data_IF_447901881594
#
_entry.id   IF_447901881594
#
_cell.length_a   1.000
_cell.length_b   1.000
_cell.length_c   1.000
_cell.angle_alpha   90.00
_cell.angle_beta   90.00
_cell.angle_gamma   90.00
#
_symmetry.space_group_name_H-M   'P 1'
#
loop_
_entity.id
_entity.type
_entity.pdbx_description
1 polymer ?
#
# COMPACT_ATOMS: atom_id res chain seq x y z
N UNK A 1 -29.14 34.05 -10.46
CA UNK A 1 -27.44 33.28 -10.49
C UNK A 1 -27.29 32.83 -9.44
N UNK A 2 -27.71 31.51 -9.27
CA UNK A 2 -27.64 30.76 -8.00
C UNK A 2 -25.82 29.85 -7.90
N UNK A 3 -25.47 30.20 -6.49
CA UNK A 3 -23.55 30.11 -6.09
C UNK A 3 -23.66 28.86 -6.23
N UNK A 4 -22.82 28.18 -7.53
CA UNK A 4 -22.32 27.26 -7.43
C UNK A 4 -21.77 27.21 -5.77
N UNK A 5 -22.20 26.00 -5.40
CA UNK A 5 -21.63 25.34 -4.04
C UNK A 5 -20.18 24.14 -4.21
N UNK A 6 -19.28 25.22 -4.44
CA UNK A 6 -18.10 24.25 -4.68
C UNK A 6 -17.89 23.75 -3.62
N UNK A 7 -18.07 22.08 -3.46
CA UNK A 7 -17.67 21.62 -2.41
C UNK A 7 -16.35 21.45 -3.00
N UNK A 8 -15.57 21.81 -2.08
CA UNK A 8 -13.52 21.81 -2.33
C UNK A 8 -13.48 19.92 -2.72
N UNK A 9 -14.33 19.38 -1.62
CA UNK A 9 -13.80 18.24 -1.58
C UNK A 9 -14.12 17.35 -2.72
N UNK A 10 -14.60 17.25 -4.25
CA UNK A 10 -14.70 17.05 -4.98
C UNK A 10 -13.96 17.30 -5.94
N UNK A 11 -12.96 16.84 -6.28
CA UNK A 11 -11.38 16.07 -7.41
C UNK A 11 -12.37 15.78 -9.05
N UNK A 12 -13.32 17.01 -9.38
CA UNK A 12 -13.58 17.25 -10.49
C UNK A 12 -13.70 15.94 -11.35
N UNK A 13 -14.19 14.98 -10.57
CA UNK A 13 -15.06 13.99 -11.34
C UNK A 13 -14.55 12.77 -10.88
N UNK A 14 -12.91 12.78 -10.31
CA UNK A 14 -12.88 11.51 -9.55
C UNK A 14 -13.99 11.02 -7.45
N UNK A 15 -14.09 10.26 -7.44
CA UNK A 15 -14.62 9.81 -6.42
C UNK A 15 -13.29 9.52 -5.18
N UNK A 16 -13.91 10.36 -4.45
CA UNK A 16 -12.77 10.90 -2.86
C UNK A 16 -12.46 9.37 -2.23
N UNK A 17 -13.43 8.76 -2.22
CA UNK A 17 -13.23 7.16 -1.63
C UNK A 17 -12.78 5.91 -2.29
N UNK A 18 -11.83 5.14 -1.71
CA UNK A 18 -12.02 4.08 -2.79
C UNK A 18 -12.96 3.11 -1.88
N UNK A 19 -13.69 2.20 -2.97
CA UNK A 19 -14.93 1.35 -1.88
C UNK A 19 -13.93 -0.10 -1.91
N UNK A 20 -14.13 -1.11 -0.95
CA UNK A 20 -13.63 -2.49 -1.22
C UNK A 20 -14.99 -3.32 -1.70
N UNK A 21 -15.27 -3.55 -3.40
CA UNK A 21 -15.64 -4.32 -3.47
C UNK A 21 -15.56 -6.37 -3.83
N UNK A 22 -16.50 -6.72 -3.09
CA UNK A 22 -16.15 -8.48 -2.84
C UNK A 22 -16.72 -9.08 -4.40
N UNK A 23 -15.75 -9.35 -4.68
CA UNK A 23 -16.00 -10.27 -5.89
C UNK A 23 -16.19 -12.39 -5.65
N UNK A 24 -16.33 -13.04 -6.56
CA UNK A 24 -16.21 -14.70 -6.28
C UNK A 24 -14.66 -15.45 -5.90
N UNK A 25 -14.01 -14.47 -6.43
CA UNK A 25 -12.37 -14.79 -6.82
C UNK A 25 -11.49 -13.96 -4.99
N UNK A 26 -11.95 -13.07 -4.30
CA UNK A 26 -11.38 -12.17 -3.51
C UNK A 26 -12.01 -10.58 -3.82
N UNK A 27 -11.28 -10.03 -2.88
CA UNK A 27 -11.88 -8.67 -2.30
C UNK A 27 -11.35 -7.64 -3.51
N UNK A 28 -11.51 -6.22 -4.09
CA UNK A 28 -10.95 -5.23 -5.01
C UNK A 28 -10.89 -4.08 -4.51
N UNK A 29 -9.93 -3.03 -4.66
CA UNK A 29 -10.18 -1.72 -4.09
C UNK A 29 -10.65 -1.01 -5.41
N UNK A 30 -11.81 -0.36 -5.23
CA UNK A 30 -12.42 0.01 -6.12
C UNK A 30 -12.38 1.84 -6.41
N UNK A 31 -11.61 2.13 -7.34
CA UNK A 31 -12.05 4.11 -7.55
C UNK A 31 -13.23 4.41 -8.58
N UNK A 32 -14.02 5.09 -8.23
CA UNK A 32 -14.75 6.02 -9.36
C UNK A 32 -14.58 7.25 -9.98
N UNK A 33 -14.23 6.52 -11.45
CA UNK A 33 -13.84 8.00 -12.58
C UNK A 33 -15.03 8.18 -13.15
N UNK A 34 -16.01 9.29 -12.58
CA UNK A 34 -16.98 10.05 -13.50
C UNK A 34 -16.43 11.15 -14.89
N UNK A 35 -15.62 12.00 -14.31
CA UNK A 35 -14.94 12.32 -15.23
C UNK A 35 -13.38 12.82 -15.52
N UNK A 36 -12.68 12.84 -16.12
CA UNK A 36 -11.14 13.35 -16.36
C UNK A 36 -11.06 14.56 -16.13
N UNK A 37 -9.99 15.12 -15.53
CA UNK A 37 -9.44 16.29 -15.94
C UNK A 37 -7.66 16.42 -16.15
N UNK A 38 -7.95 14.93 -16.87
CA UNK A 38 -6.37 15.00 -17.28
C UNK A 38 -5.34 14.72 -16.42
N UNK A 39 -4.25 15.57 -16.19
CA UNK A 39 -2.57 15.45 -15.45
C UNK A 39 -3.60 15.06 -13.24
N UNK A 40 -4.40 16.29 -13.53
CA UNK A 40 -5.07 16.08 -11.74
C UNK A 40 -5.46 15.18 -11.49
N UNK A 41 -6.83 14.29 -12.24
CA UNK A 41 -7.04 12.89 -12.03
C UNK A 41 -5.96 12.35 -11.83
N UNK A 42 -4.98 11.92 -12.67
CA UNK A 42 -4.18 10.94 -12.58
C UNK A 42 -2.85 11.25 -11.17
N UNK A 43 -2.61 12.25 -10.84
CA UNK A 43 -2.41 12.58 -9.44
C UNK A 43 -3.25 12.09 -8.51
N UNK A 44 -4.80 12.62 -8.75
CA UNK A 44 -5.79 11.81 -7.91
C UNK A 44 -5.43 10.34 -7.38
N UNK A 45 -6.07 9.50 -8.38
CA UNK A 45 -5.57 8.09 -8.72
C UNK A 45 -4.80 7.82 -7.93
N UNK A 46 -3.41 8.62 -8.26
CA UNK A 46 -2.10 8.17 -7.56
C UNK A 46 -2.14 7.99 -6.20
N UNK A 47 -2.69 9.36 -5.70
CA UNK A 47 -2.94 9.62 -3.88
C UNK A 47 -3.67 8.41 -3.19
N UNK A 48 -4.88 8.23 -4.30
CA UNK A 48 -5.58 7.42 -3.59
C UNK A 48 -5.14 5.72 -3.22
N UNK A 49 -4.10 5.57 -4.30
CA UNK A 49 -3.23 4.51 -4.05
C UNK A 49 -2.51 4.00 -3.14
N UNK A 50 -1.73 5.28 -3.13
CA UNK A 50 -0.27 5.46 -2.38
C UNK A 50 -1.28 5.83 -0.45
N UNK A 51 -2.26 6.13 -0.81
CA UNK A 51 -2.67 6.43 0.85
C UNK A 51 -3.68 5.20 1.06
N UNK A 52 -4.12 4.41 0.28
CA UNK A 52 -5.03 2.52 0.73
C UNK A 52 -3.97 2.19 1.10
N UNK A 53 -2.86 2.03 0.09
CA UNK A 53 -2.12 1.09 -0.06
C UNK A 53 -1.08 0.84 1.14
N UNK A 54 -0.82 2.38 1.43
CA UNK A 54 -0.11 2.31 3.03
C UNK A 54 -0.75 2.40 4.09
N UNK A 55 -1.82 2.51 3.95
CA UNK A 55 -2.96 2.37 5.51
C UNK A 55 -3.25 0.57 5.19
N UNK A 56 -3.27 0.12 4.28
CA UNK A 56 -3.35 -1.67 4.62
C UNK A 56 -1.85 -1.89 4.88
N UNK A 57 -0.59 -1.59 4.70
CA UNK A 57 0.48 -1.97 5.07
C UNK A 57 0.72 -1.52 6.95
N UNK A 58 -0.07 -0.63 7.00
CA UNK A 58 0.18 -0.40 8.26
C UNK A 58 -0.38 -0.42 9.49
N UNK A 59 -1.07 -1.17 9.09
CA UNK A 59 -2.25 -1.82 9.97
C UNK A 59 -1.82 -2.88 10.87
N UNK A 60 -2.38 -2.78 12.09
CA UNK A 60 -1.06 -2.97 13.95
C UNK A 60 -1.60 -4.79 13.60
N UNK A 61 -0.59 -5.69 14.12
CA UNK A 61 -0.63 -7.34 14.16
C UNK A 61 -1.93 -8.14 14.49
N UNK A 62 -2.40 -7.02 15.77
CA UNK A 62 -4.11 -7.30 16.00
C UNK A 62 -4.93 -7.43 15.16
N UNK A 63 -5.49 -6.24 14.54
CA UNK A 63 -6.25 -6.08 13.56
C UNK A 63 -5.65 -7.14 12.16
N UNK A 64 -4.21 -6.95 11.55
CA UNK A 64 -3.64 -7.87 10.49
C UNK A 64 -4.72 -9.32 11.12
N UNK A 65 -4.16 -9.66 12.14
CA UNK A 65 -4.84 -11.57 13.08
C UNK A 65 -6.68 -11.11 12.18
N UNK A 66 -7.20 -10.20 12.40
CA UNK A 66 -8.69 -10.27 12.44
C UNK A 66 -8.99 -10.39 10.61
N UNK A 67 -7.73 -9.76 10.04
CA UNK A 67 -8.31 -9.26 8.53
C UNK A 67 -7.89 -10.45 7.59
N UNK A 68 -6.67 -11.12 8.09
CA UNK A 68 -5.93 -12.43 7.69
C UNK A 68 -6.64 -13.63 6.88
N UNK A 69 -7.96 -13.97 7.56
CA UNK A 69 -8.75 -14.82 7.18
C UNK A 69 -9.88 -14.55 6.50
N UNK A 70 -9.73 -13.38 6.46
CA UNK A 70 -10.68 -12.88 5.06
C UNK A 70 -10.50 -13.04 3.37
N UNK A 71 -11.42 -12.58 2.89
CA UNK A 71 -11.10 -12.51 0.73
C UNK A 71 -9.91 -11.87 0.72
N UNK A 72 -9.14 -12.31 0.40
CA UNK A 72 -7.71 -11.47 -0.34
C UNK A 72 -8.13 -10.28 -0.92
N UNK A 73 -7.37 -9.25 -0.96
CA UNK A 73 -7.67 -8.15 -1.94
C UNK A 73 -6.21 -8.51 -2.81
N UNK A 74 -6.87 -8.68 -4.30
CA UNK A 74 -6.56 -9.07 -5.68
C UNK A 74 -5.94 -7.92 -6.60
N UNK A 75 -6.49 -6.63 -6.59
CA UNK A 75 -6.36 -5.68 -7.66
C UNK A 75 -6.60 -4.43 -6.65
N UNK A 76 -6.06 -3.11 -7.31
CA UNK A 76 -6.77 -1.85 -7.46
C UNK A 76 -7.65 -1.36 -8.75
N UNK A 77 -8.75 -1.03 -8.94
CA UNK A 77 -9.55 -1.08 -9.84
C UNK A 77 -10.06 0.63 -10.25
N UNK A 78 -10.19 0.84 -11.31
CA UNK A 78 -10.67 2.12 -11.14
C UNK A 78 -12.05 1.37 -12.23
N UNK A 79 -13.05 2.28 -12.43
CA UNK A 79 -14.50 2.13 -13.01
C UNK A 79 -14.73 3.52 -13.60
N UNK A 80 -14.26 3.63 -14.65
CA UNK A 80 -14.88 4.76 -16.01
C UNK A 80 -16.29 4.69 -16.01
N UNK A 81 -17.09 5.98 -15.71
CA UNK A 81 -18.29 6.06 -15.98
C UNK A 81 -18.66 7.26 -17.31
N UNK A 82 -17.33 7.74 -17.72
CA UNK A 82 -17.35 8.77 -19.00
C UNK A 82 -15.98 7.92 -20.28
N UNK A 83 -16.57 9.05 -21.21
CA UNK A 83 -15.08 8.39 -22.18
C UNK A 83 -13.53 9.15 -21.37
N UNK A 84 -12.51 8.16 -21.79
CA UNK A 84 -11.28 8.53 -21.38
C UNK A 84 -11.09 8.65 -22.75
N UNK A 85 -9.81 10.27 -22.59
CA UNK A 85 -8.95 10.64 -24.03
C UNK A 85 -7.86 9.81 -23.88
N UNK A 86 -7.09 9.40 -25.30
CA UNK A 86 -5.82 8.87 -25.46
C UNK A 86 -5.04 9.19 -24.53
N UNK A 87 -4.79 10.59 -23.72
CA UNK A 87 -3.88 10.84 -22.53
C UNK A 87 -4.39 10.47 -21.34
N UNK A 88 -5.29 10.46 -21.30
CA UNK A 88 -6.11 9.62 -20.11
C UNK A 88 -5.59 8.39 -19.70
N UNK A 89 -5.97 7.76 -20.79
CA UNK A 89 -5.40 6.21 -20.61
C UNK A 89 -3.98 6.11 -20.83
N UNK A 90 -3.54 6.79 -21.79
CA UNK A 90 -1.81 6.69 -21.21
C UNK A 90 -1.18 6.98 -19.86
N UNK A 91 -2.29 8.52 -19.47
CA UNK A 91 -2.11 8.43 -17.97
C UNK A 91 -1.86 7.02 -16.83
N UNK A 92 -2.98 6.05 -16.85
CA UNK A 92 -3.54 4.90 -16.60
C UNK A 92 -2.15 4.24 -16.61
N UNK A 93 -1.56 4.24 -17.58
CA UNK A 93 -0.95 2.80 -18.33
C UNK A 93 0.28 3.00 -17.85
N UNK A 94 0.73 4.14 -17.36
CA UNK A 94 1.95 4.83 -16.83
C UNK A 94 1.68 4.73 -15.09
N UNK A 95 0.83 4.46 -14.35
CA UNK A 95 0.51 4.08 -13.37
C UNK A 95 0.24 2.73 -12.93
N UNK A 96 0.62 1.99 -14.47
CA UNK A 96 0.70 0.56 -14.37
C UNK A 96 -0.87 0.12 -14.63
N UNK A 97 -1.91 0.66 -14.98
CA UNK A 97 -3.26 0.35 -14.88
C UNK A 97 -3.26 -0.32 -16.35
N UNK A 98 -3.79 -1.65 -16.40
CA UNK A 98 -4.32 -2.15 -17.65
C UNK A 98 -6.11 -2.22 -17.93
N UNK A 99 -6.52 -2.03 -19.39
CA UNK A 99 -7.57 -2.19 -19.11
C UNK A 99 -8.44 -3.41 -19.19
N UNK A 100 -9.49 -3.69 -18.52
CA UNK A 100 -10.22 -4.99 -18.60
C UNK A 100 -10.75 -4.89 -20.05
N UNK A 101 -10.52 -6.07 -20.86
CA UNK A 101 -10.90 -6.38 -22.26
C UNK A 101 -12.22 -7.07 -22.02
N UNK A 102 -12.47 -7.63 -20.51
CA UNK A 102 -13.87 -8.08 -20.51
C UNK A 102 -15.11 -7.73 -20.47
N UNK A 103 -16.41 -7.38 -21.58
CA UNK A 103 -17.44 -6.87 -20.96
C UNK A 103 -18.07 -7.05 -19.99
N UNK A 104 -18.31 -6.00 -18.72
CA UNK A 104 -19.43 -6.71 -17.58
C UNK A 104 -20.02 -6.69 -17.80
N UNK A 105 -20.67 -8.34 -16.99
CA UNK A 105 -22.12 -8.75 -16.95
C UNK A 105 -22.72 -8.32 -16.00
N UNK A 106 -24.09 -8.55 -15.84
CA UNK A 106 -25.02 -7.78 -14.98
C UNK A 106 -24.88 -8.06 -13.71
N UNK A 107 -23.85 -9.17 -13.05
CA UNK A 107 -23.41 -9.36 -11.75
C UNK A 107 -22.71 -8.11 -11.65
N UNK A 108 -21.51 -8.26 -12.04
CA UNK A 108 -20.33 -7.05 -11.92
C UNK A 108 -20.82 -5.79 -12.01
N UNK A 109 -21.81 -5.10 -13.13
CA UNK A 109 -22.39 -4.14 -12.72
C UNK A 109 -23.49 -4.17 -11.76
N UNK A 110 -24.08 -5.10 -11.17
CA UNK A 110 -24.71 -4.54 -9.48
C UNK A 110 -23.94 -4.43 -8.34
N UNK A 111 -22.59 -5.06 -8.49
CA UNK A 111 -21.82 -4.52 -7.98
C UNK A 111 -21.02 -3.16 -7.50
N UNK A 112 -20.70 -2.87 -8.77
CA UNK A 112 -20.29 -1.42 -9.19
C UNK A 112 -21.21 -0.47 -9.09
N UNK A 113 -22.71 -0.83 -9.01
CA UNK A 113 -23.83 0.31 -8.23
C UNK A 113 -24.02 0.52 -7.59
N UNK A 114 -23.14 0.73 -6.33
CA UNK A 114 -22.70 1.36 -4.94
C UNK A 114 -22.47 2.87 -5.66
N UNK A 115 -21.46 2.68 -6.20
CA UNK A 115 -21.02 4.32 -7.29
C UNK A 115 -22.38 4.79 -7.40
N UNK A 116 -23.18 4.32 -8.14
CA UNK A 116 -23.62 4.87 -8.73
C UNK A 116 -25.06 5.67 -7.85
N UNK A 117 -25.18 5.09 -6.86
CA UNK A 117 -25.34 5.82 -5.23
C UNK A 117 -25.16 6.55 -4.72
N UNK A 118 -23.59 6.48 -4.91
CA UNK A 118 -23.06 7.87 -3.77
C UNK A 118 -23.11 8.81 -4.59
N UNK A 119 -23.19 8.69 -6.48
CA UNK A 119 -22.90 10.15 -7.13
C UNK A 119 -24.59 10.51 -7.16
N UNK A 120 -25.35 9.96 -7.15
CA UNK A 120 -27.15 10.26 -6.74
C UNK A 120 -26.89 11.26 -5.35
N UNK A 121 -26.59 10.70 -4.32
CA UNK A 121 -26.18 11.39 -2.81
C UNK A 121 -25.65 12.19 -2.95
N UNK A 122 -24.47 12.37 -3.71
CA UNK A 122 -23.90 13.69 -3.87
C UNK A 122 -24.35 15.06 -4.87
N UNK A 123 -25.69 14.72 -5.55
CA UNK A 123 -26.25 15.46 -6.39
C UNK A 123 -25.64 15.63 -7.55
N UNK A 124 -25.02 14.43 -7.58
CA UNK A 124 -24.19 14.36 -9.33
C UNK A 124 -24.87 14.02 -10.73
N UNK A 125 -24.73 14.57 -11.34
CA UNK A 125 -25.53 13.80 -12.55
C UNK A 125 -26.13 12.29 -12.69
N UNK A 126 -26.86 12.18 -13.47
CA UNK A 126 -27.62 10.30 -13.53
C UNK A 126 -26.36 9.83 -14.27
N UNK A 127 -25.53 8.96 -13.48
CA UNK A 127 -24.65 8.03 -14.15
C UNK A 127 -25.50 6.61 -14.41
N UNK A 128 -24.58 6.58 -15.62
CA UNK A 128 -25.24 5.43 -16.11
C UNK A 128 -24.18 3.77 -15.68
N UNK A 129 -24.42 3.33 -16.07
CA UNK A 129 -22.94 1.95 -15.80
C UNK A 129 -21.49 2.48 -16.58
N UNK A 130 -20.18 1.67 -16.12
CA UNK A 130 -19.18 2.20 -15.78
C UNK A 130 -18.90 1.75 -17.69
N UNK A 131 -18.56 3.14 -18.61
CA UNK A 131 -17.74 2.23 -19.92
C UNK A 131 -16.90 1.38 -20.13
N UNK A 132 -15.83 1.58 -18.99
CA UNK A 132 -14.32 1.11 -18.73
C UNK A 132 -14.25 0.52 -17.37
N UNK A 133 -13.11 -0.71 -17.34
CA UNK A 133 -12.70 -1.50 -16.33
C UNK A 133 -10.88 -0.98 -15.92
N UNK A 134 -10.44 -0.27 -15.31
CA UNK A 134 -8.83 -0.32 -15.61
C UNK A 134 -8.66 -0.89 -14.57
N UNK A 135 -7.46 -2.22 -14.76
CA UNK A 135 -6.48 -2.59 -13.11
C UNK A 135 -5.33 -2.36 -12.84
N UNK A 136 -4.96 -2.62 -11.82
CA UNK A 136 -3.89 -2.54 -10.98
C UNK A 136 -3.60 -3.88 -10.44
N UNK A 137 -2.67 -4.75 -10.90
CA UNK A 137 -2.87 -6.54 -10.49
C UNK A 137 -2.31 -6.52 -8.98
N UNK A 138 -2.18 -6.86 -8.24
CA UNK A 138 -1.01 -7.20 -7.14
C UNK A 138 0.12 -8.45 -7.75
N UNK A 139 1.39 -8.00 -7.66
CA UNK A 139 2.58 -9.11 -7.77
C UNK A 139 2.29 -10.42 -6.38
N UNK A 140 2.12 -11.13 -6.10
CA UNK A 140 1.96 -11.89 -5.63
C UNK A 140 3.07 -13.20 -5.04
N UNK A 141 3.81 -13.68 -4.25
CA UNK A 141 4.62 -15.20 -4.12
C UNK A 141 3.33 -16.36 -4.42
N UNK A 142 3.72 -17.24 -5.03
CA UNK A 142 2.91 -18.29 -5.62
C UNK A 142 3.20 -19.31 -5.17
N UNK A 143 2.16 -20.29 -4.87
CA UNK A 143 2.48 -21.52 -3.80
C UNK A 143 3.14 -21.51 -2.44
N UNK A 144 3.87 -22.90 -2.89
CA UNK A 144 4.51 -22.98 -1.19
C UNK A 144 5.06 -21.53 -0.53
N UNK A 145 6.12 -20.57 -0.78
CA UNK A 145 6.64 -19.53 -0.85
C UNK A 145 5.14 -18.21 -0.10
N UNK A 146 4.14 -18.14 -0.83
CA UNK A 146 3.34 -17.52 -0.44
C UNK A 146 2.69 -17.87 1.21
N UNK A 147 2.60 -19.30 0.98
CA UNK A 147 2.06 -19.99 2.35
C UNK A 147 2.98 -20.07 3.69
N UNK A 148 4.02 -20.36 3.10
CA UNK A 148 5.37 -20.36 4.31
C UNK A 148 5.30 -18.71 4.92
N UNK A 149 5.56 -17.81 3.82
CA UNK A 149 5.45 -16.36 4.42
C UNK A 149 3.94 -15.70 5.07
N UNK A 150 3.12 -16.29 4.34
CA UNK A 150 1.86 -16.29 5.60
C UNK A 150 1.50 -16.26 6.89
N UNK A 151 1.96 -17.58 6.98
CA UNK A 151 2.26 -18.20 8.47
C UNK A 151 3.14 -17.74 9.26
N UNK A 152 4.92 -17.14 8.75
CA UNK A 152 5.52 -16.64 9.37
C UNK A 152 5.12 -15.19 9.80
N UNK A 153 3.99 -14.67 9.12
CA UNK A 153 3.71 -13.22 9.40
C UNK A 153 2.54 -13.25 10.44
N UNK A 154 1.64 -14.27 10.62
CA UNK A 154 0.92 -15.12 11.60
C UNK A 154 1.19 -15.15 12.95
N UNK A 155 2.19 -16.19 12.89
CA UNK A 155 3.54 -16.30 13.57
C UNK A 155 3.94 -15.02 14.75
N UNK A 156 4.49 -14.23 13.91
CA UNK A 156 4.98 -13.05 14.43
C UNK A 156 3.93 -11.88 14.80
N UNK A 157 2.66 -12.16 13.56
CA UNK A 157 1.81 -10.94 14.68
C UNK A 157 1.22 -11.22 16.37
N UNK A 158 0.62 -12.79 16.13
CA UNK A 158 0.50 -13.05 17.20
C UNK A 158 1.66 -13.28 18.73
N UNK A 159 2.83 -13.09 18.05
CA UNK A 159 3.69 -13.02 19.07
C UNK A 159 4.42 -11.36 19.72
N UNK A 160 3.35 -10.53 18.81
CA UNK A 160 3.87 -9.13 18.99
C UNK A 160 2.08 -8.55 19.60
N UNK A 161 1.58 -9.41 19.47
CA UNK A 161 -0.03 -9.28 20.41
C UNK A 161 -0.37 -7.45 19.80
N UNK A 162 -0.73 -6.92 20.90
CA UNK A 162 -1.27 -5.36 20.60
C UNK A 162 0.00 -4.54 20.31
N UNK A 163 0.94 -4.75 20.67
CA UNK A 163 2.32 -4.11 20.73
C UNK A 163 1.93 -3.23 18.87
N UNK A 164 2.05 -1.86 18.54
CA UNK A 164 2.03 -1.42 17.73
C UNK A 164 3.57 -0.93 16.84
N UNK A 165 3.92 -0.96 15.91
CA UNK A 165 5.24 -0.15 15.42
C UNK A 165 6.04 0.71 16.39
N UNK A 166 7.28 0.95 16.81
CA UNK A 166 7.74 2.27 17.56
C UNK A 166 7.61 1.55 18.89
N UNK A 167 6.60 0.92 19.40
CA UNK A 167 6.26 0.44 20.81
C UNK A 167 7.66 -0.22 21.48
N UNK A 168 7.97 -1.27 20.53
CA UNK A 168 9.31 -2.12 20.86
C UNK A 168 10.73 -2.02 20.19
N UNK A 169 11.55 -0.79 19.72
CA UNK A 169 12.48 -0.72 18.32
C UNK A 169 13.44 -2.11 18.56
N UNK A 170 12.94 -2.70 17.08
CA UNK A 170 13.69 -4.04 16.39
C UNK A 170 13.05 -5.17 17.12
N UNK A 171 11.13 -5.50 17.63
CA UNK A 171 10.99 -6.20 18.04
C UNK A 171 10.09 -6.93 16.85
N UNK A 172 9.29 -5.96 16.05
CA UNK A 172 8.53 -6.01 14.48
C UNK A 172 9.69 -7.17 13.45
N UNK A 173 10.74 -6.68 13.32
CA UNK A 173 12.01 -7.36 12.35
C UNK A 173 12.30 -8.56 13.07
N UNK A 174 12.92 -8.49 14.34
CA UNK A 174 13.33 -9.76 14.96
C UNK A 174 12.47 -11.06 15.03
N UNK A 175 11.45 -10.72 15.27
CA UNK A 175 10.15 -11.53 15.33
C UNK A 175 9.71 -12.55 14.08
N UNK A 176 9.68 -11.98 13.43
CA UNK A 176 9.43 -11.63 11.75
C UNK A 176 10.66 -13.14 11.21
N UNK A 177 11.61 -12.13 11.34
CA UNK A 177 12.91 -13.16 11.10
C UNK A 177 13.18 -14.55 11.80
N UNK A 178 13.13 -14.02 13.27
CA UNK A 178 12.74 -16.03 13.52
C UNK A 178 12.13 -17.21 13.40
N UNK A 179 10.50 -16.05 12.56
CA UNK A 179 9.67 -17.30 11.77
C UNK A 179 9.91 -17.96 10.70
N UNK A 180 10.78 -16.59 9.93
CA UNK A 180 10.83 -16.81 8.58
C UNK A 180 12.33 -17.95 8.40
N UNK A 181 13.26 -17.85 9.81
CA UNK A 181 14.75 -18.47 9.85
C UNK A 181 13.82 -20.03 10.00
N UNK A 182 12.72 -20.31 10.64
CA UNK A 182 12.46 -21.73 11.55
C UNK A 182 11.90 -22.12 10.02
N UNK A 183 11.18 -21.73 9.19
CA UNK A 183 10.00 -22.04 8.53
C UNK A 183 11.27 -22.43 7.29
N UNK A 184 12.11 -21.76 6.79
CA UNK A 184 13.02 -21.52 5.46
C UNK A 184 14.53 -21.66 5.56
N UNK A 185 14.72 -21.99 6.41
CA UNK A 185 16.77 -22.21 7.17
C UNK A 185 17.60 -21.15 6.58
N UNK A 186 16.60 -20.09 6.53
CA UNK A 186 17.30 -18.68 6.45
C UNK A 186 18.35 -18.17 7.29
N UNK A 187 19.14 -18.09 7.17
CA UNK A 187 20.10 -17.18 7.91
C UNK A 187 20.09 -15.21 7.63
N UNK A 188 19.26 -14.86 8.29
CA UNK A 188 19.25 -13.09 8.29
C UNK A 188 19.63 -12.40 9.57
N UNK A 189 20.53 -11.70 9.00
CA UNK A 189 20.91 -10.64 9.92
C UNK A 189 20.66 -9.58 10.33
N UNK A 190 20.52 -8.44 11.43
CA UNK A 190 20.38 -6.88 11.45
C UNK A 190 21.26 -6.07 10.93
N UNK A 191 21.61 -6.36 9.72
CA UNK A 191 22.46 -5.37 8.65
C UNK A 191 21.95 -5.92 7.31
N UNK A 192 23.01 -4.97 6.54
CA UNK A 192 22.37 -4.09 4.77
C UNK A 192 21.85 -5.57 3.99
N UNK A 193 23.33 -6.61 4.46
CA UNK A 193 22.71 -7.60 3.56
C UNK A 193 21.28 -8.55 3.90
N UNK A 194 21.34 -8.91 5.20
CA UNK A 194 20.29 -9.40 5.88
C UNK A 194 18.88 -8.86 5.47
N UNK A 195 18.89 -6.91 5.44
CA UNK A 195 17.82 -6.43 4.96
C UNK A 195 17.86 -6.60 3.49
N UNK A 196 18.71 -6.60 2.36
CA UNK A 196 18.41 -6.69 1.44
C UNK A 196 17.71 -8.42 0.74
N UNK A 197 18.48 -9.20 1.74
CA UNK A 197 17.33 -10.62 1.65
C UNK A 197 16.39 -11.23 1.97
N UNK A 198 15.78 -10.31 3.27
CA UNK A 198 14.60 -10.35 3.74
C UNK A 198 13.33 -9.36 2.72
N UNK A 199 13.90 -8.17 2.05
CA UNK A 199 13.07 -7.34 0.90
C UNK A 199 13.45 -8.54 -0.34
N UNK A 200 14.15 -8.96 -1.26
CA UNK A 200 14.22 -9.92 -1.86
C UNK A 200 13.26 -11.33 -1.64
N UNK A 201 13.06 -11.53 -0.40
CA UNK A 201 11.88 -12.55 -0.06
C UNK A 201 10.80 -12.56 -0.11
N UNK A 202 10.25 -11.28 0.35
CA UNK A 202 9.18 -10.91 0.85
C UNK A 202 8.39 -10.05 -0.18
N UNK A 203 9.47 -9.87 -1.27
CA UNK A 203 8.63 -8.06 -1.65
C UNK A 203 8.62 -8.99 -3.14
N UNK A 204 7.31 -9.69 -3.97
CA UNK A 204 6.64 -9.63 -5.17
C UNK A 204 6.84 -8.51 -6.15
N UNK A 205 7.46 -8.00 -7.00
CA UNK A 205 7.46 -7.33 -8.02
C UNK A 205 7.55 -6.98 -9.45
N UNK A 206 6.64 -8.10 -9.87
CA UNK A 206 6.87 -8.18 -11.29
C UNK A 206 6.46 -7.23 -12.01
N UNK A 207 7.08 -6.40 -13.38
CA UNK A 207 6.87 -5.32 -13.98
C UNK A 207 5.41 -5.09 -13.84
N UNK A 208 5.17 -4.04 -13.82
CA UNK A 208 3.78 -3.43 -14.25
C UNK A 208 3.14 -3.55 -13.04
N UNK A 209 2.99 -4.42 -12.22
CA UNK A 209 2.19 -4.55 -10.95
C UNK A 209 2.20 -4.21 -9.66
N UNK A 210 1.46 -3.61 -9.19
CA UNK A 210 1.78 -3.56 -7.77
C UNK A 210 2.56 -4.28 -6.69
N UNK A 211 3.79 -4.32 -6.30
CA UNK A 211 4.26 -4.91 -5.15
C UNK A 211 3.12 -5.36 -3.99
N UNK A 212 3.53 -6.83 -3.83
CA UNK A 212 2.92 -7.22 -2.74
C UNK A 212 3.49 -7.27 -1.00
N UNK A 213 3.62 -7.30 -0.01
CA UNK A 213 4.01 -7.45 0.66
C UNK A 213 2.92 -7.98 2.26
N UNK A 214 3.37 -8.53 3.46
CA UNK A 214 2.12 -8.78 4.07
C UNK A 214 2.62 -7.54 5.13
N UNK A 215 1.04 -6.78 5.69
CA UNK A 215 1.13 -5.60 6.66
C UNK A 215 2.23 -5.68 7.52
N UNK A 216 2.37 -6.86 8.53
CA UNK A 216 3.46 -7.48 9.40
C UNK A 216 5.31 -7.38 8.88
N UNK A 217 4.79 -8.36 7.68
CA UNK A 217 6.04 -8.18 7.03
C UNK A 217 6.59 -6.55 6.37
N UNK A 218 5.87 -5.86 6.25
CA UNK A 218 5.77 -4.40 5.37
C UNK A 218 6.45 -3.75 7.07
N UNK A 219 6.09 -4.03 7.92
CA UNK A 219 6.33 -2.84 9.07
C UNK A 219 7.81 -3.77 9.43
N UNK A 220 7.93 -5.09 9.58
CA UNK A 220 9.61 -5.45 9.98
C UNK A 220 10.54 -5.13 9.24
N UNK A 221 10.31 -4.95 7.57
CA UNK A 221 11.36 -4.41 6.62
C UNK A 221 11.78 -2.62 7.25
N UNK A 222 10.29 -2.04 7.57
CA UNK A 222 10.57 -0.77 8.07
C UNK A 222 11.63 -0.81 9.38
N UNK A 223 11.19 -1.55 10.08
CA UNK A 223 11.75 -1.70 11.68
C UNK A 223 13.74 -2.10 11.58
N UNK A 224 13.39 -2.88 10.50
CA UNK A 224 14.94 -3.70 9.96
C UNK A 224 15.63 -2.46 9.64
N UNK A 225 14.87 -1.85 8.64
CA UNK A 225 15.89 -0.66 8.21
C UNK A 225 16.27 0.49 9.58
N UNK A 226 15.14 0.76 10.34
CA UNK A 226 15.43 1.77 11.43
C UNK A 226 16.66 1.15 12.52
N UNK A 227 17.17 -0.04 12.73
CA UNK A 227 18.04 -0.96 13.15
C UNK A 227 19.37 -1.15 12.40
N UNK A 228 19.49 -0.90 11.70
CA UNK A 228 20.92 -0.80 10.46
C UNK A 228 20.43 0.09 10.42
N UNK A 229 20.29 1.67 10.71
CA UNK A 229 21.07 2.89 10.55
C UNK A 229 21.05 3.22 12.12
N UNK A 230 20.96 2.73 12.99
CA UNK A 230 20.91 2.68 14.33
C UNK A 230 22.59 2.22 14.45
N UNK A 231 22.23 1.05 14.03
CA UNK A 231 23.80 -0.17 13.92
C UNK A 231 25.06 0.66 12.95
N UNK A 232 24.73 1.56 12.08
CA UNK A 232 25.23 1.93 11.58
C UNK A 232 26.79 3.16 12.22
N UNK A 233 25.86 3.29 13.71
CA UNK A 233 26.80 4.36 14.74
C UNK A 233 26.61 5.62 14.48
N UNK A 234 26.26 6.16 13.11
CA UNK A 234 26.31 7.35 12.67
C UNK A 234 24.85 8.57 13.50
N UNK A 235 24.58 8.31 14.09
CA UNK A 235 23.32 9.31 15.12
C UNK A 235 22.53 7.88 15.91
N UNK A 236 21.71 8.64 16.62
CA UNK A 236 20.17 7.93 17.61
C UNK A 236 19.79 7.81 16.62
N UNK A 237 18.62 6.97 16.39
CA UNK A 237 17.18 6.30 16.12
C UNK A 237 16.14 6.48 17.50
N UNK A 238 15.14 6.65 16.72
CA UNK A 238 13.89 7.08 17.43
C UNK A 238 12.91 6.41 16.73
N UNK A 239 12.20 5.49 17.48
CA UNK A 239 11.02 5.40 16.85
C UNK A 239 9.83 6.01 16.90
N UNK A 240 8.79 6.18 16.00
CA UNK A 240 7.51 6.78 16.24
C UNK A 240 6.56 5.87 16.72
N UNK A 241 5.85 5.71 17.73
CA UNK A 241 4.98 4.69 17.79
C UNK A 241 3.43 5.05 16.75
N UNK A 242 2.96 3.78 16.47
CA UNK A 242 2.25 3.95 15.37
C UNK A 242 0.85 3.32 15.57
N UNK A 243 0.08 4.04 16.55
CA UNK A 243 -1.27 3.21 17.13
C UNK A 243 -2.71 4.06 16.35
N UNK A 244 -3.21 2.69 15.91
CA UNK A 244 -4.46 3.08 15.29
C UNK A 244 -5.58 4.36 16.23
N UNK A 245 -5.38 5.25 15.12
CA UNK A 245 -5.99 6.27 15.49
C UNK A 245 -7.74 6.00 15.34
N UNK A 246 -8.14 6.57 16.94
CA UNK A 246 -9.69 6.50 17.57
C UNK A 246 -10.88 6.47 16.36
N UNK A 247 -10.57 7.67 15.39
CA UNK A 247 -11.50 8.80 14.68
C UNK A 247 -11.60 7.71 13.44
N UNK A 248 -10.14 7.88 12.68
CA UNK A 248 -9.92 7.27 11.41
C UNK A 248 -10.18 5.55 11.20
N UNK A 249 -9.86 5.19 12.13
CA UNK A 249 -9.17 3.72 12.14
C UNK A 249 -8.20 3.26 11.26
N UNK A 250 -7.64 4.29 11.52
CA UNK A 250 -6.10 3.78 10.09
C UNK A 250 -5.24 3.88 11.46
N UNK A 251 -3.69 3.24 10.87
CA UNK A 251 -2.99 3.59 11.37
C UNK A 251 -1.68 4.48 10.92
N UNK A 252 -0.51 5.47 11.64
CA UNK A 252 0.09 6.14 10.50
C UNK A 252 1.09 5.04 10.46
N UNK A 253 1.65 5.43 9.02
CA UNK A 253 2.73 4.74 8.32
C UNK A 253 4.00 4.67 9.58
N UNK A 254 4.67 3.65 9.79
CA UNK A 254 5.95 3.92 10.13
C UNK A 254 6.73 4.97 9.92
N UNK A 255 7.18 5.55 10.95
CA UNK A 255 8.35 6.52 10.94
C UNK A 255 9.25 6.35 12.00
N UNK A 256 10.35 7.21 12.47
CA UNK A 256 11.63 7.47 13.03
C UNK A 256 12.08 8.40 12.88
N UNK A 257 12.56 8.87 13.83
CA UNK A 257 13.94 9.89 13.58
C UNK A 257 15.48 9.83 13.94
N UNK A 258 16.36 10.23 13.38
CA UNK A 258 17.55 9.79 13.54
C UNK A 258 18.58 11.27 13.86
N UNK A 259 19.26 11.48 15.23
CA UNK A 259 20.17 12.90 15.38
C UNK A 259 20.79 12.73 15.13
N UNK A 260 21.20 13.42 13.83
CA UNK A 260 22.30 14.32 13.44
C UNK A 260 22.87 15.94 13.72
N UNK A 261 23.89 15.99 13.52
CA UNK A 261 24.68 17.94 13.79
C UNK A 261 24.40 18.24 14.74
N UNK A 262 23.25 18.12 15.93
CA UNK A 262 22.71 18.84 17.09
C UNK A 262 21.24 18.60 16.88
N UNK A 263 20.91 18.36 15.66
CA UNK A 263 18.93 17.96 15.01
C UNK A 263 18.57 16.85 14.82
N UNK A 264 17.47 16.89 15.12
CA UNK A 264 16.77 15.54 14.73
C UNK A 264 16.08 16.03 13.36
N UNK A 265 16.11 14.68 12.60
CA UNK A 265 15.74 14.67 11.05
C UNK A 265 14.27 13.79 10.97
N UNK A 266 13.30 13.78 10.74
CA UNK A 266 12.04 12.53 10.44
C UNK A 266 12.47 11.74 9.36
N UNK A 267 12.34 10.73 9.38
CA UNK A 267 12.29 9.39 7.98
C UNK A 267 10.78 8.90 7.56
N UNK A 268 10.63 8.76 6.76
CA UNK A 268 8.92 8.40 6.34
C UNK A 268 9.28 7.20 6.19
N UNK A 269 9.69 6.08 6.74
CA UNK A 269 10.00 4.92 6.85
C UNK A 269 8.88 4.41 5.33
N UNK A 270 7.81 4.22 6.20
CA UNK A 270 6.77 3.44 5.45
C UNK A 270 6.43 4.01 3.65
N UNK A 271 6.60 5.24 4.38
CA UNK A 271 6.41 6.03 2.77
C UNK A 271 7.77 5.97 1.67
N UNK A 272 8.54 5.72 2.11
CA UNK A 272 9.77 5.56 1.35
C UNK A 272 9.81 4.42 1.23
N UNK A 273 10.10 3.27 1.69
CA UNK A 273 9.77 1.85 1.23
C UNK A 273 9.00 1.72 0.35
N UNK A 274 7.64 1.97 0.74
CA UNK A 274 6.38 1.52 -0.22
C UNK A 274 6.78 2.44 -1.55
N UNK A 275 7.01 3.71 -2.07
CA UNK A 275 7.50 4.15 -2.92
C UNK A 275 8.01 3.64 -3.86
N UNK A 276 9.47 2.99 -2.95
CA UNK A 276 10.73 2.75 -3.84
C UNK A 276 10.26 1.03 -4.64
N UNK A 277 10.14 0.28 -3.43
CA UNK A 277 10.12 -0.69 -3.54
C UNK A 277 8.71 -1.32 -3.71
N UNK A 278 7.61 -0.79 -3.71
CA UNK A 278 6.13 -1.70 -3.86
C UNK A 278 5.09 -1.13 -4.98
N UNK A 279 5.70 0.64 -5.47
CA UNK A 279 4.76 1.26 -6.71
C UNK A 279 5.20 0.91 -7.62
N UNK A 280 4.75 0.46 -8.46
CA UNK A 280 5.49 0.10 -9.83
C UNK A 280 6.14 1.51 -10.86
N UNK A 281 5.58 2.55 -10.51
CA UNK A 281 5.55 3.53 -11.37
C UNK A 281 6.72 4.57 -10.92
N UNK A 282 8.08 3.90 -9.46
CA UNK A 282 8.80 4.20 -8.72
C UNK A 282 9.68 3.48 -8.26
N UNK A 283 9.32 2.04 -8.25
CA UNK A 283 10.00 1.04 -8.36
C UNK A 283 11.22 1.04 -8.91
N UNK A 284 12.28 0.59 -7.63
CA UNK A 284 13.66 0.46 -8.60
C UNK A 284 14.35 -0.96 -8.10
N UNK A 285 15.31 -1.03 -8.25
CA UNK A 285 15.73 -3.01 -8.68
C UNK A 285 16.12 -2.58 -6.47
N UNK A 286 15.73 -3.60 -5.70
CA UNK A 286 15.49 -4.17 -4.37
C UNK A 286 16.90 -3.08 -3.90
N UNK A 287 17.91 -3.77 -4.44
CA UNK A 287 19.36 -3.30 -3.70
C UNK A 287 19.57 -1.55 -4.16
N UNK A 288 19.42 -1.13 -5.32
CA UNK A 288 19.31 0.15 -5.23
C UNK A 288 18.68 0.85 -4.77
N UNK A 289 17.84 0.52 -5.00
CA UNK A 289 16.45 1.19 -3.16
C UNK A 289 16.89 1.71 -2.14
N UNK A 290 17.50 0.12 -1.52
CA UNK A 290 17.53 0.26 -0.20
C UNK A 290 19.00 1.15 0.19
N UNK A 291 20.33 0.85 -0.70
CA UNK A 291 21.31 1.93 -0.77
C UNK A 291 21.18 3.38 -0.94
N UNK A 292 20.17 3.87 -1.78
CA UNK A 292 18.98 4.95 -2.19
C UNK A 292 19.01 5.46 -0.74
N UNK A 293 17.89 4.70 -0.17
CA UNK A 293 17.27 5.01 1.34
C UNK A 293 18.08 5.03 2.31
N UNK A 294 19.06 4.33 3.05
CA UNK A 294 20.19 4.47 3.95
C UNK A 294 21.18 5.45 3.22
N UNK A 295 21.64 5.92 1.71
CA UNK A 295 22.43 6.76 1.84
C UNK A 295 21.17 8.18 1.84
N UNK A 296 20.12 8.33 1.55
CA UNK A 296 19.67 9.73 1.70
C UNK A 296 19.49 9.99 3.59
N UNK A 297 19.22 8.55 4.27
CA UNK A 297 18.85 8.92 5.42
C UNK A 297 21.04 8.83 6.39
N UNK A 298 21.36 8.68 5.49
CA UNK A 298 22.74 8.91 6.47
C UNK A 298 23.54 9.58 5.53
N UNK A 299 23.02 10.85 4.97
CA UNK A 299 23.34 12.38 4.77
C UNK A 299 23.18 12.98 5.85
#
# INVERSE_FOLDING_TARGET
MARENENENSHGGLHPALLTVSWPEGKRWTAALWKSQGRSTMRGIRGLLEARYLAHLSMPPSSYLEQVEEAQVLSFDVASYGDLSESDEAGLRALGFAEVNEALDAEQLERLSVFRNEARRSGGVSVGDPSALWRLSFSRPQGMLDTMVKRACVASARRQGDQVFGDRPGWPSKWLVEELSRAMQLELGPNVEGLERLCALLIDASPGELGWVEPVAFQAICDLLAVVLQASGRGQVEWASSPMDALSGLAPPPMARIRRGGSWRALELGRDVAATLLLPFERRETGEALKGLLSAYLR
#
